data_IF_400453614665
#
_entry.id   IF_400453614665
#
_cell.length_a   1.000
_cell.length_b   1.000
_cell.length_c   1.000
_cell.angle_alpha   90.00
_cell.angle_beta   90.00
_cell.angle_gamma   90.00
#
_symmetry.space_group_name_H-M   'P 1'
#
loop_
_entity.id
_entity.type
_entity.pdbx_description
1 polymer ?
#
# COMPACT_ATOMS: atom_id res chain seq x y z
N UNK A 1 -7.77 -2.31 61.23
CA UNK A 1 -6.93 -1.85 60.02
C UNK A 1 -6.83 -0.38 59.52
N UNK A 2 -5.70 -0.21 60.29
CA UNK A 2 -5.59 1.41 59.68
C UNK A 2 -5.20 1.47 57.76
N UNK A 3 -6.14 2.50 56.88
CA UNK A 3 -5.35 2.48 55.81
C UNK A 3 -4.24 3.73 55.97
N UNK A 4 -3.51 2.69 55.71
CA UNK A 4 -1.95 3.28 55.13
C UNK A 4 -2.60 3.75 53.74
N UNK A 5 -2.29 5.44 53.31
CA UNK A 5 -1.95 6.06 51.91
C UNK A 5 -2.96 5.45 50.89
N UNK A 6 -4.38 6.23 51.16
CA UNK A 6 -4.43 5.81 49.47
C UNK A 6 -4.59 7.24 48.65
N UNK A 7 -3.64 6.74 47.43
CA UNK A 7 -3.52 7.34 46.72
C UNK A 7 -4.54 8.19 46.15
N UNK A 8 -4.73 9.52 45.84
CA UNK A 8 -5.96 10.27 45.12
C UNK A 8 -6.04 9.50 43.80
N UNK A 9 -4.99 8.82 43.08
CA UNK A 9 -5.44 7.83 41.70
C UNK A 9 -6.22 6.87 42.02
N UNK A 10 -5.86 5.93 43.34
CA UNK A 10 -6.36 4.58 43.90
C UNK A 10 -8.21 5.02 43.74
N UNK A 11 -8.13 6.21 44.53
CA UNK A 11 -9.53 7.12 45.20
C UNK A 11 -10.42 7.02 44.18
N UNK A 12 -9.94 8.20 42.83
CA UNK A 12 -10.42 8.53 41.97
C UNK A 12 -11.13 7.12 40.76
N UNK A 13 -10.14 6.40 40.58
CA UNK A 13 -10.44 4.88 39.84
C UNK A 13 -11.41 4.21 40.49
N UNK A 14 -11.78 3.98 42.05
CA UNK A 14 -12.60 3.18 42.55
C UNK A 14 -13.73 4.09 42.58
N UNK A 15 -14.01 5.16 42.67
CA UNK A 15 -15.26 6.01 42.26
C UNK A 15 -15.86 5.95 40.67
N UNK A 16 -14.86 5.61 39.86
CA UNK A 16 -14.85 5.39 38.49
C UNK A 16 -15.76 3.98 37.92
N UNK A 17 -14.69 3.24 38.80
CA UNK A 17 -15.16 1.41 38.43
C UNK A 17 -16.74 1.33 39.03
N UNK A 18 -16.94 1.84 39.80
CA UNK A 18 -18.09 1.79 40.80
C UNK A 18 -19.43 2.09 40.09
N UNK A 19 -19.65 2.69 39.04
CA UNK A 19 -20.30 3.61 38.40
C UNK A 19 -22.02 3.39 39.35
N UNK A 20 -21.73 4.28 40.71
CA UNK A 20 -22.64 4.52 41.71
C UNK A 20 -23.34 5.81 41.12
N UNK A 21 -24.74 5.29 41.16
CA UNK A 21 -25.41 6.30 41.44
C UNK A 21 -25.72 7.27 42.37
N UNK A 22 -25.24 8.53 42.40
CA UNK A 22 -24.90 9.59 43.42
C UNK A 22 -26.14 9.82 44.76
N UNK A 23 -25.79 9.35 45.63
CA UNK A 23 -26.92 9.52 46.87
C UNK A 23 -27.03 10.97 47.04
N UNK A 24 -28.44 10.68 47.18
CA UNK A 24 -29.06 12.03 47.32
C UNK A 24 -28.68 12.72 48.78
N UNK A 25 -28.31 12.05 49.34
CA UNK A 25 -28.54 12.36 51.07
C UNK A 25 -26.59 13.18 51.20
N UNK A 26 -25.91 12.66 50.59
CA UNK A 26 -24.33 13.63 50.53
C UNK A 26 -24.28 14.70 49.01
N UNK A 27 -24.08 15.82 49.72
CA UNK A 27 -24.29 16.83 48.67
C UNK A 27 -22.40 17.38 48.45
N UNK A 28 -21.78 16.79 48.91
CA UNK A 28 -20.43 16.75 48.96
C UNK A 28 -19.53 15.53 47.88
N UNK A 29 -20.49 14.37 47.65
CA UNK A 29 -20.28 13.35 47.21
C UNK A 29 -20.65 13.30 45.73
N UNK A 30 -21.73 13.72 45.84
CA UNK A 30 -22.29 14.19 44.56
C UNK A 30 -22.26 15.03 43.76
N UNK A 31 -21.18 16.45 44.14
CA UNK A 31 -20.53 17.02 43.79
C UNK A 31 -18.85 16.70 43.21
N UNK A 32 -18.45 15.68 43.94
CA UNK A 32 -16.91 15.08 43.78
C UNK A 32 -17.68 14.04 41.98
N UNK A 33 -18.77 13.03 42.12
CA UNK A 33 -18.97 12.47 41.39
C UNK A 33 -19.04 13.16 39.84
N UNK A 34 -19.74 14.26 40.02
CA UNK A 34 -19.81 15.35 38.55
C UNK A 34 -18.59 15.96 38.22
N UNK A 35 -17.84 16.23 38.58
CA UNK A 35 -16.37 16.88 38.42
C UNK A 35 -15.24 15.67 38.28
N UNK A 36 -15.66 14.83 38.71
CA UNK A 36 -14.94 13.74 37.95
C UNK A 36 -15.62 13.26 36.44
N UNK A 37 -16.89 13.08 36.65
CA UNK A 37 -17.17 13.08 34.83
C UNK A 37 -17.09 14.05 34.11
N UNK A 38 -16.98 15.23 34.43
CA UNK A 38 -16.94 16.30 33.34
C UNK A 38 -15.43 16.28 32.70
N UNK A 39 -14.70 16.26 34.03
CA UNK A 39 -13.43 15.94 34.00
C UNK A 39 -12.90 14.78 32.84
N UNK A 40 -13.71 13.40 32.75
CA UNK A 40 -13.20 13.03 31.45
C UNK A 40 -13.92 12.53 30.58
N UNK A 41 -15.35 13.74 30.51
CA UNK A 41 -15.38 14.47 29.21
C UNK A 41 -14.72 15.55 28.53
N UNK A 42 -13.57 16.64 29.42
CA UNK A 42 -12.53 17.03 28.94
C UNK A 42 -11.47 16.19 28.72
N UNK A 43 -11.03 15.21 29.33
CA UNK A 43 -10.35 14.44 29.05
C UNK A 43 -10.36 13.50 27.77
N UNK A 44 -11.35 13.27 27.45
CA UNK A 44 -12.25 12.86 25.56
C UNK A 44 -12.12 13.83 24.70
N UNK A 45 -11.67 15.50 25.42
CA UNK A 45 -11.68 16.29 24.42
C UNK A 45 -10.67 16.64 23.99
N UNK A 46 -9.76 16.83 25.21
CA UNK A 46 -8.57 17.13 25.25
C UNK A 46 -7.44 15.39 24.27
N UNK A 47 -8.24 14.71 24.18
CA UNK A 47 -7.50 13.59 23.16
C UNK A 47 -7.70 13.54 22.18
N UNK A 48 -9.03 14.07 21.80
CA UNK A 48 -9.40 14.34 20.26
C UNK A 48 -8.74 15.72 19.43
N UNK A 49 -8.06 16.51 20.59
CA UNK A 49 -7.49 18.03 19.90
C UNK A 49 -5.90 17.32 19.87
N UNK A 50 -5.17 16.98 20.88
CA UNK A 50 -4.03 16.39 20.99
C UNK A 50 -3.69 14.82 20.32
N UNK A 51 -5.23 14.57 19.61
CA UNK A 51 -4.59 13.38 18.52
C UNK A 51 -4.49 14.22 17.17
N UNK A 52 -4.86 15.16 16.82
CA UNK A 52 -4.43 16.02 15.88
C UNK A 52 -3.04 16.47 15.78
N UNK A 53 -2.00 16.08 16.37
CA UNK A 53 -0.80 17.01 16.75
C UNK A 53 0.17 15.85 17.12
N UNK A 54 -0.34 14.21 17.35
CA UNK A 54 0.62 13.84 17.91
C UNK A 54 0.18 12.03 17.53
N UNK A 55 -0.26 11.78 16.66
CA UNK A 55 -0.72 10.40 16.53
C UNK A 55 -0.21 9.72 15.24
N UNK A 56 1.45 9.79 14.98
CA UNK A 56 1.74 8.69 14.15
C UNK A 56 0.80 7.72 13.47
N UNK A 57 0.20 8.04 12.53
CA UNK A 57 -1.16 6.75 11.79
C UNK A 57 0.61 6.75 10.93
N UNK A 58 0.72 5.00 11.30
CA UNK A 58 1.73 4.36 10.92
C UNK A 58 1.59 3.83 9.65
N UNK A 59 2.29 4.98 8.88
CA UNK A 59 2.35 5.11 7.34
C UNK A 59 2.86 4.10 6.56
N UNK A 60 3.36 3.13 7.37
CA UNK A 60 3.92 1.32 6.78
C UNK A 60 3.39 0.81 7.37
N UNK A 61 2.92 -0.43 6.55
CA UNK A 61 1.93 -1.86 7.31
C UNK A 61 2.98 -2.62 6.24
N UNK A 62 4.25 -2.62 5.88
CA UNK A 62 4.93 -3.60 5.02
C UNK A 62 5.50 -4.40 6.19
N UNK A 63 5.57 -4.31 7.43
CA UNK A 63 5.68 -5.57 9.30
C UNK A 63 4.84 -5.82 9.23
N UNK A 64 2.86 -5.45 8.83
CA UNK A 64 2.20 -5.77 9.57
C UNK A 64 1.20 -6.80 8.76
N UNK A 65 0.90 -7.93 8.61
CA UNK A 65 -0.44 -8.58 7.69
C UNK A 65 -1.10 -7.95 8.12
N UNK A 66 -1.95 -7.49 7.66
CA UNK A 66 -3.42 -7.27 7.71
C UNK A 66 -4.43 -8.07 7.03
N UNK A 67 -5.93 -8.22 7.54
CA UNK A 67 -7.12 -8.41 6.86
C UNK A 67 -7.44 -7.29 5.67
N UNK A 68 -8.19 -8.49 5.10
CA UNK A 68 -8.76 -8.04 3.41
C UNK A 68 -9.64 -6.88 3.88
N UNK A 69 -10.64 -6.74 5.75
CA UNK A 69 -11.59 -5.61 5.45
C UNK A 69 -10.58 -4.55 6.50
N UNK A 70 -9.89 -4.65 7.30
CA UNK A 70 -9.26 -3.27 7.66
C UNK A 70 -8.27 -2.82 5.97
N UNK A 71 -7.82 -3.40 5.38
CA UNK A 71 -7.58 -3.00 4.20
C UNK A 71 -7.98 -2.02 3.44
N UNK A 72 -9.50 -2.29 3.25
CA UNK A 72 -10.59 -1.73 2.27
C UNK A 72 -10.88 -0.72 3.06
N UNK A 73 -10.94 -0.70 4.62
CA UNK A 73 -11.64 0.42 5.62
C UNK A 73 -10.16 1.58 5.39
N UNK A 74 -9.17 1.10 5.76
CA UNK A 74 -7.73 2.09 4.95
C UNK A 74 -8.17 2.82 4.19
N UNK A 75 -8.83 1.96 2.54
CA UNK A 75 -8.33 2.60 1.22
C UNK A 75 -9.42 3.29 0.88
N UNK A 76 -10.80 3.03 2.03
CA UNK A 76 -11.70 3.57 1.66
C UNK A 76 -12.00 5.53 2.30
N UNK A 77 -10.94 5.42 3.37
CA UNK A 77 -10.86 6.85 4.24
C UNK A 77 -9.89 7.88 3.22
N UNK A 78 -11.03 9.02 3.30
CA UNK A 78 -10.27 10.21 2.52
C UNK A 78 -9.44 10.59 3.02
N UNK A 79 -9.38 10.75 4.24
CA UNK A 79 -7.86 11.39 5.09
C UNK A 79 -6.74 10.52 4.89
N UNK A 80 -6.61 9.25 4.79
CA UNK A 80 -5.33 8.14 4.06
C UNK A 80 -5.19 8.58 2.70
N UNK A 81 -3.59 9.50 2.76
CA UNK A 81 -3.37 9.74 1.16
C UNK A 81 -2.88 8.62 1.01
N UNK A 82 -3.30 7.87 -0.19
CA UNK A 82 -3.26 6.59 -1.41
C UNK A 82 -1.98 6.75 -2.75
N UNK A 83 -1.63 8.27 -2.63
CA UNK A 83 -0.82 8.78 -4.05
C UNK A 83 0.45 9.52 -3.02
N UNK A 84 1.75 9.57 -3.77
CA UNK A 84 2.59 11.27 -3.82
C UNK A 84 3.31 10.53 -2.65
N UNK A 85 3.83 11.74 -2.05
CA UNK A 85 4.91 11.19 -0.66
C UNK A 85 4.41 10.94 0.30
N UNK A 86 3.17 11.31 0.55
CA UNK A 86 2.42 10.98 1.81
C UNK A 86 1.48 9.83 1.96
N UNK A 87 1.79 8.83 0.99
CA UNK A 87 0.74 7.67 0.67
C UNK A 87 1.35 7.18 1.95
N UNK A 88 0.29 6.66 2.67
CA UNK A 88 0.58 5.07 3.18
C UNK A 88 0.74 3.67 2.35
N UNK A 89 1.97 3.05 2.69
CA UNK A 89 2.42 1.71 2.39
C UNK A 89 1.48 0.91 3.04
N UNK A 90 1.21 0.06 1.99
CA UNK A 90 0.73 -1.14 2.82
C UNK A 90 1.65 -2.50 3.21
N UNK A 91 2.77 -2.72 1.97
CA UNK A 91 3.48 -3.60 2.17
C UNK A 91 2.92 -5.12 0.93
N UNK A 92 3.36 -5.60 0.14
CA UNK A 92 3.32 -6.55 -1.06
C UNK A 92 3.01 -7.57 -0.48
N UNK A 93 3.01 -7.73 0.85
CA UNK A 93 2.27 -9.11 1.79
C UNK A 93 0.61 -8.69 1.95
N UNK A 94 0.34 -7.21 1.80
CA UNK A 94 -1.21 -7.21 1.90
C UNK A 94 -1.84 -7.11 0.49
N UNK A 95 -1.42 -7.31 -0.40
CA UNK A 95 -2.14 -6.99 -1.89
C UNK A 95 -2.29 -8.70 -2.37
N UNK A 96 -3.84 -8.81 -1.87
CA UNK A 96 -4.10 -10.35 -1.97
C UNK A 96 -5.21 -10.15 -3.60
N UNK A 97 -5.56 -11.29 -4.14
CA UNK A 97 -6.30 -11.07 -5.30
C UNK A 97 -7.79 -10.32 -5.16
N UNK A 98 -8.30 -10.66 -3.64
CA UNK A 98 -9.74 -9.70 -3.42
C UNK A 98 -9.15 -8.30 -3.18
N UNK A 99 -7.92 -7.94 -2.98
CA UNK A 99 -7.72 -6.65 -2.51
C UNK A 99 -7.23 -5.86 -4.48
N UNK A 100 -6.75 -6.34 -5.17
CA UNK A 100 -7.02 -6.22 -6.42
C UNK A 100 -8.26 -6.28 -6.90
N UNK A 101 -9.14 -6.88 -6.71
CA UNK A 101 -10.70 -7.55 -7.34
C UNK A 101 -10.97 -5.71 -6.60
N UNK A 102 -10.80 -5.64 -5.30
CA UNK A 102 -11.70 -4.24 -4.90
C UNK A 102 -11.32 -2.77 -5.31
N UNK A 103 -9.82 -2.89 -5.47
CA UNK A 103 -9.62 -1.60 -6.48
C UNK A 103 -10.05 -1.69 -7.39
N UNK A 104 -10.20 -2.58 -8.42
CA UNK A 104 -10.74 -2.30 -9.78
C UNK A 104 -12.01 -1.68 -9.76
N UNK A 105 -12.62 -2.58 -9.00
CA UNK A 105 -14.22 -2.32 -8.76
C UNK A 105 -14.38 -0.81 -8.28
N UNK A 106 -13.62 -0.26 -7.55
CA UNK A 106 -13.92 0.98 -6.54
C UNK A 106 -13.31 1.84 -6.98
N UNK A 107 -12.57 1.94 -8.47
CA UNK A 107 -11.20 3.26 -8.58
C UNK A 107 -10.38 3.70 -7.67
N UNK A 108 -10.32 2.54 -7.18
CA UNK A 108 -8.98 3.22 -5.94
C UNK A 108 -7.68 2.83 -6.34
N UNK A 109 -6.78 2.94 -5.53
CA UNK A 109 -5.07 2.86 -5.57
C UNK A 109 -4.18 2.47 -4.75
N UNK A 110 -3.01 2.12 -4.44
CA UNK A 110 -3.00 1.02 -3.23
C UNK A 110 -0.98 1.15 -3.44
N UNK A 111 -0.66 1.93 -2.91
CA UNK A 111 1.02 2.36 -2.40
C UNK A 111 1.85 0.87 -1.94
N UNK A 112 2.46 0.29 -2.64
CA UNK A 112 2.61 -1.21 -2.33
C UNK A 112 3.88 -1.22 -1.53
N UNK A 113 4.88 -0.70 -1.78
CA UNK A 113 6.41 -0.52 -1.19
C UNK A 113 7.09 0.58 -1.56
N UNK A 114 8.24 0.93 -0.62
CA UNK A 114 9.29 2.12 -1.34
C UNK A 114 9.78 1.16 -2.50
N UNK A 115 10.51 1.91 -3.65
CA UNK A 115 11.39 1.54 -4.61
C UNK A 115 12.47 0.95 -4.01
N UNK A 116 12.78 -0.17 -4.36
CA UNK A 116 14.14 -0.90 -3.70
C UNK A 116 15.86 0.31 -5.09
N UNK A 117 16.81 -0.11 -3.96
CA UNK A 117 17.67 0.57 -4.55
C UNK A 117 18.03 0.67 -6.00
N UNK A 118 18.07 -0.89 -6.30
CA UNK A 118 18.06 -1.54 -7.34
C UNK A 118 17.48 -0.79 -8.64
N UNK A 119 16.22 -0.40 -8.54
CA UNK A 119 14.66 0.43 -9.40
C UNK A 119 15.03 1.58 -9.56
N UNK A 120 15.58 1.91 -8.25
CA UNK A 120 16.36 3.35 -8.36
C UNK A 120 17.57 4.05 -9.12
N UNK A 121 18.84 2.90 -8.47
CA UNK A 121 19.69 3.46 -9.52
C UNK A 121 19.45 2.86 -11.17
N UNK A 122 18.51 1.75 -11.81
CA UNK A 122 18.05 1.77 -13.30
C UNK A 122 17.81 3.27 -13.25
N UNK A 123 16.68 3.28 -12.54
CA UNK A 123 16.06 5.02 -13.17
C UNK A 123 16.75 5.95 -12.45
N UNK A 124 18.26 6.07 -12.48
CA UNK A 124 18.91 7.46 -12.64
C UNK A 124 18.54 8.32 -13.48
N UNK A 125 17.96 8.35 -14.45
CA UNK A 125 17.49 9.21 -15.26
C UNK A 125 16.04 9.62 -15.47
N UNK A 126 15.86 8.90 -14.32
CA UNK A 126 14.69 9.89 -14.06
C UNK A 126 14.64 11.26 -13.48
N UNK A 127 15.51 11.48 -12.62
CA UNK A 127 15.96 12.76 -11.99
C UNK A 127 14.91 13.11 -10.68
N UNK A 128 14.77 11.71 -10.00
CA UNK A 128 13.77 11.96 -8.96
C UNK A 128 14.28 12.77 -7.92
N UNK A 129 13.65 13.90 -7.54
CA UNK A 129 13.91 14.88 -6.54
C UNK A 129 14.08 14.10 -4.59
N UNK A 130 13.24 13.04 -4.91
CA UNK A 130 13.33 12.44 -3.35
C UNK A 130 13.38 10.46 -3.48
N UNK A 131 14.19 10.30 -4.26
CA UNK A 131 14.36 8.98 -4.42
C UNK A 131 14.39 7.84 -3.19
N UNK A 132 14.51 8.50 -2.27
CA UNK A 132 14.10 7.73 -1.13
C UNK A 132 12.95 7.69 -0.64
N UNK A 133 11.69 8.49 -1.46
CA UNK A 133 10.31 8.21 -1.48
C UNK A 133 9.80 8.08 -2.01
N UNK A 134 10.12 7.58 -3.22
CA UNK A 134 10.01 6.75 -4.76
C UNK A 134 9.51 5.28 -4.24
N UNK A 135 7.90 5.47 -4.46
CA UNK A 135 6.87 4.09 -4.31
C UNK A 135 6.44 3.40 -5.29
N UNK A 136 6.55 2.04 -5.38
CA UNK A 136 5.61 1.03 -6.47
C UNK A 136 4.06 1.31 -5.92
N UNK A 137 3.27 1.48 -6.87
CA UNK A 137 2.46 1.61 -6.57
C UNK A 137 0.91 1.08 -7.92
N UNK A 138 -0.27 0.72 -7.33
CA UNK A 138 -1.04 0.09 -8.44
C UNK A 138 -2.65 0.71 -8.34
N UNK A 139 -2.87 1.14 -9.11
CA UNK A 139 -3.89 1.92 -9.51
C UNK A 139 -5.11 1.00 -10.48
N UNK A 140 -6.43 1.74 -10.24
CA UNK A 140 -7.42 0.63 -11.05
C UNK A 140 -7.60 0.82 -12.67
N UNK A 141 -6.78 2.11 -12.95
CA UNK A 141 -6.50 1.87 -14.63
C UNK A 141 -5.63 1.18 -14.82
N UNK A 142 -4.47 0.27 -14.39
CA UNK A 142 -3.39 -0.31 -14.64
C UNK A 142 -4.02 -1.68 -14.52
N UNK A 143 -5.07 -1.84 -13.78
CA UNK A 143 -6.07 -3.34 -13.62
C UNK A 143 -6.92 -3.59 -14.61
N UNK A 144 -7.69 -2.27 -14.79
CA UNK A 144 -8.68 -2.31 -16.12
C UNK A 144 -7.40 -2.48 -17.42
N UNK A 145 -6.96 -2.17 -17.61
CA UNK A 145 -5.96 -2.17 -19.02
C UNK A 145 -5.27 -3.78 -18.88
N UNK A 146 -4.94 -3.98 -17.86
CA UNK A 146 -4.68 -5.48 -17.89
C UNK A 146 -5.71 -6.41 -18.15
N UNK A 147 -6.79 -6.29 -17.21
CA UNK A 147 -7.40 -7.79 -17.66
C UNK A 147 -8.60 -7.04 -18.88
N UNK A 148 -8.44 -6.41 -19.40
CA UNK A 148 -8.89 -6.14 -20.90
C UNK A 148 -8.12 -6.74 -21.63
N UNK A 149 -7.08 -6.43 -21.80
CA UNK A 149 -5.95 -7.02 -22.83
C UNK A 149 -5.52 -8.75 -22.31
N UNK A 150 -5.20 -8.43 -21.39
CA UNK A 150 -4.22 -9.87 -20.93
C UNK A 150 -5.58 -10.55 -19.96
N UNK A 151 -6.50 -10.08 -19.22
CA UNK A 151 -7.56 -11.03 -18.67
C UNK A 151 -8.25 -12.52 -19.50
N UNK A 152 -8.77 -13.21 -18.46
CA UNK A 152 -9.49 -14.64 -18.94
C UNK A 152 -10.38 -13.90 -20.30
N UNK A 153 -11.20 -13.37 -20.06
CA UNK A 153 -12.63 -12.64 -20.99
C UNK A 153 -11.64 -11.68 -22.62
N UNK A 154 -10.16 -11.83 -22.09
CA UNK A 154 -9.87 -10.67 -23.70
C UNK A 154 -9.60 -11.48 -24.84
N UNK A 155 -9.49 -10.57 -26.06
CA UNK A 155 -9.28 -11.29 -27.23
C UNK A 155 -7.95 -11.32 -27.00
N UNK A 156 -6.95 -11.29 -26.63
CA UNK A 156 -5.59 -11.77 -26.78
C UNK A 156 -5.59 -12.96 -26.64
N UNK A 157 -6.43 -13.35 -25.54
CA UNK A 157 -6.25 -14.60 -24.59
C UNK A 157 -7.46 -15.36 -25.72
N UNK A 158 -7.77 -15.08 -26.15
CA UNK A 158 -9.05 -16.05 -27.39
C UNK A 158 -7.57 -16.19 -28.40
N UNK A 159 -6.44 -15.42 -28.66
CA UNK A 159 -5.92 -15.58 -29.46
C UNK A 159 -4.65 -16.37 -29.26
N UNK A 160 -4.73 -17.30 -27.54
CA UNK A 160 -3.35 -17.97 -27.69
C UNK A 160 -2.56 -17.48 -26.55
N UNK A 161 -2.85 -16.19 -26.11
CA UNK A 161 -1.94 -15.72 -25.03
C UNK A 161 -2.80 -16.51 -23.90
N UNK A 162 -1.95 -16.48 -22.93
CA UNK A 162 -2.04 -17.13 -21.76
C UNK A 162 -2.44 -16.01 -20.85
N UNK A 163 -3.71 -16.20 -19.69
CA UNK A 163 -4.38 -15.27 -19.35
C UNK A 163 -3.98 -14.64 -17.80
N UNK A 164 -3.72 -13.31 -17.76
CA UNK A 164 -3.46 -12.61 -16.34
C UNK A 164 -4.58 -12.69 -15.71
N UNK A 165 -4.39 -13.90 -14.28
CA UNK A 165 -5.65 -13.29 -13.07
C UNK A 165 -5.21 -12.03 -12.17
N UNK A 166 -6.16 -12.26 -10.96
CA UNK A 166 -6.08 -11.19 -9.72
C UNK A 166 -4.92 -11.67 -9.36
N UNK A 167 -4.75 -12.69 -8.87
CA UNK A 167 -3.43 -13.59 -8.31
C UNK A 167 -2.26 -12.89 -9.28
N UNK A 168 -1.72 -13.32 -10.49
CA UNK A 168 -1.08 -12.84 -11.10
C UNK A 168 -0.82 -11.16 -10.91
N UNK A 169 -1.77 -10.13 -10.94
CA UNK A 169 -1.41 -8.79 -10.54
C UNK A 169 -0.88 -8.94 -9.01
N UNK A 170 -1.72 -9.46 -8.03
CA UNK A 170 -1.01 -9.32 -6.67
C UNK A 170 0.35 -10.14 -6.45
N UNK A 171 0.70 -10.61 -7.40
CA UNK A 171 1.96 -11.19 -7.43
C UNK A 171 3.17 -10.29 -8.25
N UNK A 172 2.78 -9.21 -8.70
CA UNK A 172 3.50 -8.53 -9.72
C UNK A 172 5.25 -7.97 -9.33
N UNK A 173 5.01 -7.36 -8.35
CA UNK A 173 6.42 -7.15 -7.60
C UNK A 173 7.00 -8.40 -7.43
N UNK A 174 6.94 -9.67 -6.93
CA UNK A 174 7.74 -10.52 -7.04
C UNK A 174 8.28 -11.04 -7.72
N UNK A 175 7.52 -10.82 -9.50
CA UNK A 175 8.23 -10.95 -10.57
C UNK A 175 8.84 -10.03 -11.34
N UNK A 176 9.27 -8.79 -10.32
CA UNK A 176 10.18 -7.82 -10.38
C UNK A 176 11.41 -8.35 -9.98
N UNK A 177 11.19 -8.72 -8.75
CA UNK A 177 12.41 -9.23 -7.38
C UNK A 177 12.79 -10.08 -8.22
N UNK A 178 12.48 -11.19 -8.85
CA UNK A 178 12.94 -12.41 -9.38
C UNK A 178 13.20 -12.53 -10.57
N UNK A 179 13.24 -10.93 -11.14
CA UNK A 179 13.25 -10.68 -12.78
C UNK A 179 14.64 -11.04 -13.04
N UNK A 180 14.63 -12.18 -14.55
CA UNK A 180 15.68 -12.62 -14.95
C UNK A 180 16.68 -11.84 -15.81
N UNK A 181 15.81 -10.90 -16.56
CA UNK A 181 16.21 -9.60 -17.06
C UNK A 181 14.85 -8.34 -16.53
N UNK A 182 16.21 -7.05 -16.28
CA UNK A 182 15.14 -5.88 -16.27
C UNK A 182 15.85 -4.44 -17.31
N UNK A 183 14.95 -3.85 -18.05
CA UNK A 183 15.62 -2.63 -19.10
C UNK A 183 14.83 -1.78 -18.48
N UNK A 184 15.48 -0.72 -19.24
CA UNK A 184 14.83 0.91 -18.83
C UNK A 184 14.51 1.58 -20.18
N UNK A 185 13.44 1.81 -20.56
CA UNK A 185 13.48 2.60 -22.14
C UNK A 185 12.28 4.48 -21.36
N UNK A 186 12.70 5.13 -21.72
CA UNK A 186 11.78 6.33 -21.41
C UNK A 186 11.43 6.30 -19.96
N UNK A 187 12.60 5.83 -19.37
CA UNK A 187 12.35 6.40 -17.48
C UNK A 187 10.77 4.89 -17.27
N UNK A 188 10.68 4.04 -18.31
CA UNK A 188 9.87 2.81 -17.69
C UNK A 188 10.73 1.82 -17.18
N UNK A 189 10.22 0.68 -16.49
CA UNK A 189 11.34 -0.40 -15.80
C UNK A 189 10.38 -1.58 -16.39
N UNK A 190 11.12 -2.65 -17.58
CA UNK A 190 10.57 -3.45 -18.39
C UNK A 190 11.03 -4.53 -17.77
N UNK A 191 10.28 -5.46 -16.85
CA UNK A 191 11.09 -7.20 -16.07
C UNK A 191 10.53 -7.51 -16.91
N UNK A 192 11.57 -9.10 -17.22
CA UNK A 192 11.05 -10.04 -18.02
C UNK A 192 11.27 -11.37 -16.94
N UNK A 193 10.73 -12.49 -16.37
CA UNK A 193 10.75 -13.41 -15.84
C UNK A 193 10.05 -14.67 -16.65
N UNK A 194 11.09 -15.18 -16.75
CA UNK A 194 11.51 -16.87 -17.10
C UNK A 194 10.16 -17.74 -15.98
N UNK A 195 9.11 -18.45 -16.89
CA UNK A 195 8.46 -19.19 -15.70
C UNK A 195 8.64 -20.62 -16.99
N UNK A 196 8.61 -21.82 -16.29
CA UNK A 196 8.35 -22.85 -17.20
C UNK A 196 7.56 -23.00 -18.20
N UNK A 197 8.28 -22.94 -19.73
CA UNK A 197 7.30 -22.58 -21.22
C UNK A 197 6.78 -21.03 -21.47
N UNK A 198 6.70 -20.37 -20.23
CA UNK A 198 6.23 -19.05 -21.03
C UNK A 198 7.14 -17.97 -20.02
N UNK A 199 6.76 -16.27 -20.74
CA UNK A 199 7.25 -15.65 -19.72
C UNK A 199 6.48 -14.75 -19.36
N UNK A 200 6.36 -14.03 -17.99
CA UNK A 200 6.02 -12.45 -17.81
C UNK A 200 6.68 -11.56 -17.90
N UNK A 201 5.91 -10.46 -18.74
CA UNK A 201 6.66 -8.97 -19.04
C UNK A 201 5.69 -8.20 -18.08
N UNK A 202 6.11 -7.43 -16.80
CA UNK A 202 5.68 -6.23 -16.45
C UNK A 202 6.26 -5.25 -16.35
N UNK A 203 5.53 -4.22 -16.57
CA UNK A 203 6.38 -3.03 -16.85
C UNK A 203 5.44 -1.37 -15.88
N UNK A 204 6.46 -1.18 -15.60
CA UNK A 204 6.39 -0.07 -14.46
C UNK A 204 6.84 1.67 -15.02
N UNK A 205 5.48 2.95 -15.06
CA UNK A 205 6.32 3.68 -15.32
C UNK A 205 6.82 4.67 -14.23
N UNK A 206 7.32 5.83 -14.44
CA UNK A 206 7.36 6.69 -13.34
C UNK A 206 6.11 7.81 -13.75
N UNK A 207 5.78 8.23 -12.61
CA UNK A 207 4.72 9.28 -12.43
C UNK A 207 5.58 10.63 -11.95
N UNK A 208 4.70 11.87 -12.56
CA UNK A 208 4.79 13.13 -11.82
C UNK A 208 5.04 13.47 -10.41
N UNK A 209 4.10 12.59 -9.31
CA UNK A 209 4.36 12.17 -8.30
C UNK A 209 5.60 11.24 -7.55
N UNK A 210 6.44 10.92 -8.88
CA UNK A 210 8.00 10.04 -8.32
C UNK A 210 7.64 8.76 -8.20
N UNK A 211 6.65 8.10 -8.37
CA UNK A 211 6.13 6.81 -8.25
C UNK A 211 6.03 5.59 -9.26
N UNK A 212 6.57 4.49 -8.94
CA UNK A 212 6.80 3.38 -10.11
C UNK A 212 5.13 2.98 -9.76
N UNK A 213 4.39 3.50 -10.97
CA UNK A 213 3.06 2.58 -11.06
C UNK A 213 3.35 1.93 -12.06
N UNK A 214 2.72 0.61 -11.90
CA UNK A 214 1.88 -1.01 -13.21
C UNK A 214 1.35 -0.28 -14.13
N UNK A 215 1.68 -0.51 -15.58
CA UNK A 215 1.38 -0.16 -16.66
C UNK A 215 0.65 -1.43 -17.02
N UNK A 216 1.35 -2.19 -17.54
CA UNK A 216 0.43 -3.46 -17.80
C UNK A 216 1.39 -4.50 -17.09
N UNK A 217 1.15 -5.81 -17.50
CA UNK A 217 1.34 -6.91 -17.24
C UNK A 217 0.85 -7.94 -18.25
N UNK A 218 1.60 -9.46 -18.94
CA UNK A 218 1.27 -10.32 -19.70
C UNK A 218 1.95 -11.36 -19.61
N UNK A 219 1.54 -12.34 -20.11
CA UNK A 219 2.14 -13.62 -20.27
C UNK A 219 2.70 -14.16 -21.47
N UNK A 220 3.75 -14.21 -22.23
CA UNK A 220 4.14 -14.42 -23.53
C UNK A 220 4.24 -15.97 -23.42
N UNK A 221 4.09 -16.40 -24.57
CA UNK A 221 4.52 -18.11 -25.07
C UNK A 221 6.09 -18.50 -25.02
N UNK A 222 6.80 -19.09 -24.20
CA UNK A 222 8.20 -19.88 -24.99
C UNK A 222 9.02 -18.48 -24.13
N UNK A 223 10.10 -18.51 -24.77
CA UNK A 223 11.59 -17.77 -23.91
C UNK A 223 11.27 -15.92 -24.03
N UNK A 224 11.15 -15.14 -23.12
CA UNK A 224 11.22 -14.18 -22.94
C UNK A 224 12.61 -13.39 -23.48
N UNK A 225 13.20 -13.60 -24.19
CA UNK A 225 14.12 -13.53 -25.39
C UNK A 225 13.70 -13.44 -26.91
N UNK A 226 12.70 -14.11 -26.63
CA UNK A 226 11.75 -14.30 -28.38
C UNK A 226 10.91 -13.18 -28.53
N UNK A 227 10.48 -12.58 -27.09
CA UNK A 227 9.47 -11.58 -26.89
C UNK A 227 9.57 -10.37 -27.52
N UNK A 228 8.88 -9.36 -28.35
CA UNK A 228 9.13 -8.69 -29.59
C UNK A 228 9.23 -7.80 -28.42
N UNK A 229 8.83 -7.21 -27.13
CA UNK A 229 9.65 -6.06 -26.44
C UNK A 229 10.45 -6.10 -25.80
N UNK A 230 11.47 -7.49 -25.65
CA UNK A 230 12.80 -7.75 -25.45
C UNK A 230 13.97 -6.93 -26.62
N UNK A 231 13.33 -7.79 -28.12
CA UNK A 231 14.16 -7.76 -29.31
C UNK A 231 13.73 -6.08 -28.94
N UNK A 232 12.89 -5.61 -28.96
CA UNK A 232 12.90 -4.03 -29.46
C UNK A 232 13.87 -3.67 -28.75
N UNK A 233 14.23 -3.60 -27.08
CA UNK A 233 14.87 -2.98 -26.29
C UNK A 233 16.56 -3.48 -26.37
N UNK A 234 16.84 -4.05 -27.04
CA UNK A 234 17.83 -4.59 -27.34
C UNK A 234 18.49 -4.00 -28.62
N UNK A 235 17.85 -3.81 -29.85
CA UNK A 235 17.82 -3.15 -30.94
C UNK A 235 17.81 -1.63 -30.55
N UNK A 236 17.28 -1.03 -29.41
CA UNK A 236 17.83 0.40 -28.89
C UNK A 236 18.73 0.75 -28.14
N UNK A 237 19.63 -0.32 -27.64
CA UNK A 237 21.08 -0.10 -27.33
C UNK A 237 21.66 0.68 -28.07
N UNK A 238 22.82 1.57 -27.92
CA UNK A 238 23.36 1.98 -29.01
C UNK A 238 24.39 0.83 -29.31
N UNK A 239 24.53 0.79 -30.65
CA UNK A 239 25.96 0.06 -31.36
C UNK A 239 27.38 0.11 -30.11
N UNK A 240 27.38 -0.18 -29.81
CA UNK A 240 28.62 -0.85 -29.19
C UNK A 240 29.82 -0.16 -30.52
N UNK A 241 30.59 0.75 -30.50
CA UNK A 241 31.16 1.57 -31.34
C UNK A 241 32.34 0.85 -32.03
N UNK A 242 32.35 0.55 -33.40
CA UNK A 242 33.36 -0.62 -33.92
C UNK A 242 34.55 0.01 -33.56
N UNK A 243 35.43 -0.43 -33.38
CA UNK A 243 36.75 -0.34 -33.05
C UNK A 243 37.51 1.34 -34.16
#
# INVERSE_FOLDING_TARGET
>A
KEFKDIDIYDFTHYLLMANREPNENNPTLKRLIEAVKDMQKESDKGIKEVSKKTTEVKRDFSDKKLSNDEIKDLLNNAEIPTSGRDAVIFGKNNLTPEIVEFLHKNNKRMAIEKASNKEIELLQNANFRHPEDVRASLDHDAIAHILKRHGVNSVNVRNGEIPITNEDIANYRSFIDEADDIFVDNNNLIAFKQINGYAVVVEQAVNRKSELVLKTMYKSNGDYKNNNAYKKLQDTKPSKGQP
#
